data_IF_012565943097
#
_entry.id   IF_012565943097
#
_cell.length_a   1.000
_cell.length_b   1.000
_cell.length_c   1.000
_cell.angle_alpha   90.00
_cell.angle_beta   90.00
_cell.angle_gamma   90.00
#
_symmetry.space_group_name_H-M   'P 1'
#
loop_
_entity.id
_entity.type
_entity.pdbx_description
1 polymer ?
#
# COMPACT_ATOMS: atom_id res chain seq x y z
N UNK A 1 12.22 7.22 -33.23
CA UNK A 1 11.20 6.82 -32.31
C UNK A 1 11.32 7.67 -30.79
N UNK A 2 10.56 8.37 -30.60
CA UNK A 2 10.54 8.61 -28.88
C UNK A 2 9.54 7.20 -28.08
N UNK A 3 10.84 7.09 -26.83
CA UNK A 3 10.70 5.57 -26.31
C UNK A 3 9.52 6.27 -25.15
N UNK A 4 8.43 6.18 -24.91
CA UNK A 4 7.17 6.56 -24.12
C UNK A 4 7.58 5.11 -22.83
N UNK A 5 7.64 5.46 -21.95
CA UNK A 5 7.72 4.73 -20.93
C UNK A 5 6.41 4.81 -20.08
N UNK A 6 6.37 3.58 -19.33
CA UNK A 6 5.02 3.60 -18.55
C UNK A 6 5.05 3.32 -16.72
N UNK A 7 4.96 3.97 -16.50
CA UNK A 7 5.11 3.33 -14.81
C UNK A 7 3.80 2.71 -14.01
N UNK A 8 3.94 1.98 -13.58
CA UNK A 8 2.74 0.76 -13.21
C UNK A 8 3.19 0.97 -11.48
N UNK A 9 2.19 1.53 -10.89
CA UNK A 9 2.46 1.76 -8.82
C UNK A 9 1.41 0.45 -8.37
N UNK A 10 1.69 -0.77 -7.92
CA UNK A 10 0.93 -1.74 -7.16
C UNK A 10 1.42 -1.15 -5.49
N UNK A 11 0.29 -1.64 -5.30
CA UNK A 11 0.23 -1.99 -3.68
C UNK A 11 -0.58 -3.25 -3.82
N UNK A 12 0.37 -4.50 -2.30
CA UNK A 12 0.03 -5.60 -2.16
C UNK A 12 -0.41 -5.41 -0.70
N UNK A 13 -1.07 -6.23 -0.54
CA UNK A 13 -0.88 -6.28 1.02
C UNK A 13 -0.84 -8.01 1.72
N UNK A 14 0.31 -7.97 2.55
CA UNK A 14 0.69 -9.29 2.90
C UNK A 14 0.26 -8.65 4.90
N UNK A 15 -1.02 -9.95 4.69
CA UNK A 15 -0.83 -9.65 6.28
C UNK A 15 -0.96 -11.37 6.75
N UNK A 16 -1.02 -11.17 7.65
CA UNK A 16 -0.71 -13.08 8.70
C UNK A 16 -1.32 -13.84 8.00
N UNK A 17 -2.32 -13.83 7.43
CA UNK A 17 -3.47 -14.58 7.13
C UNK A 17 -3.14 -14.63 5.63
N UNK A 18 -2.59 -14.43 4.67
CA UNK A 18 -2.04 -14.68 2.98
C UNK A 18 -2.67 -14.08 2.53
N UNK A 19 -3.67 -13.05 2.74
CA UNK A 19 -4.53 -12.64 1.48
C UNK A 19 -3.88 -11.50 0.50
N UNK A 20 -4.11 -11.62 -0.30
CA UNK A 20 -3.76 -10.86 -1.20
C UNK A 20 -4.72 -9.83 -2.06
N UNK A 21 -4.88 -8.44 -2.26
CA UNK A 21 -5.37 -7.74 -2.80
C UNK A 21 -4.47 -6.96 -3.91
N UNK A 22 -4.54 -6.70 -4.80
CA UNK A 22 -3.63 -5.88 -5.43
C UNK A 22 -4.62 -4.35 -6.05
N UNK A 23 -4.24 -2.98 -5.80
CA UNK A 23 -4.60 -2.02 -6.56
C UNK A 23 -3.09 -1.54 -7.41
N UNK A 24 -3.85 -1.75 -8.80
CA UNK A 24 -3.10 -0.80 -9.65
C UNK A 24 -3.15 0.58 -9.83
N UNK A 25 -2.17 1.49 -10.28
CA UNK A 25 -2.66 2.56 -10.86
C UNK A 25 -1.63 2.45 -11.55
N UNK A 26 -2.31 3.00 -13.19
CA UNK A 26 -1.39 3.19 -14.11
C UNK A 26 -1.34 4.92 -14.67
N UNK A 27 0.24 5.38 -14.64
CA UNK A 27 0.56 6.53 -15.33
C UNK A 27 0.91 7.10 -17.03
N UNK A 28 -0.43 7.39 -17.52
CA UNK A 28 -0.20 8.06 -19.08
C UNK A 28 1.03 8.43 -19.20
N UNK A 29 2.56 8.43 -20.06
CA UNK A 29 3.38 9.25 -20.15
C UNK A 29 3.01 10.52 -20.24
N UNK A 30 3.61 11.83 -19.41
CA UNK A 30 2.80 12.88 -19.78
C UNK A 30 3.38 13.64 -21.41
N UNK A 31 2.45 13.81 -21.61
CA UNK A 31 2.52 14.29 -22.92
C UNK A 31 3.03 16.12 -23.14
N UNK A 32 4.16 16.79 -21.90
CA UNK A 32 4.94 17.53 -21.49
C UNK A 32 6.15 17.09 -22.00
N UNK A 33 6.59 17.84 -22.86
CA UNK A 33 8.45 18.28 -23.21
C UNK A 33 8.83 18.58 -21.90
N UNK A 34 9.54 17.85 -21.06
CA UNK A 34 10.18 18.41 -19.91
C UNK A 34 11.32 17.10 -20.22
N UNK A 35 12.23 17.40 -19.54
CA UNK A 35 13.50 16.21 -19.41
C UNK A 35 13.01 14.99 -18.77
N UNK A 36 13.34 13.85 -19.63
CA UNK A 36 13.79 12.54 -18.91
C UNK A 36 14.33 12.63 -18.22
N UNK A 37 13.80 12.07 -16.80
CA UNK A 37 14.44 12.21 -15.68
C UNK A 37 15.89 11.28 -15.76
N UNK A 38 16.94 12.04 -15.39
CA UNK A 38 18.37 11.62 -15.61
C UNK A 38 18.68 10.13 -14.86
N UNK A 39 19.18 8.91 -15.60
CA UNK A 39 18.43 8.07 -14.95
C UNK A 39 19.20 7.33 -13.82
N UNK A 40 18.64 7.92 -12.77
CA UNK A 40 18.42 7.06 -11.30
C UNK A 40 17.30 6.03 -10.66
N UNK A 41 17.52 4.98 -10.00
CA UNK A 41 16.51 3.96 -9.31
C UNK A 41 15.24 5.56 -9.10
N UNK A 42 13.93 5.04 -9.04
CA UNK A 42 13.43 5.46 -8.21
C UNK A 42 13.41 5.47 -6.96
N UNK A 43 12.74 6.50 -6.34
CA UNK A 43 13.16 6.69 -4.97
C UNK A 43 11.49 6.92 -4.14
N UNK A 44 11.34 5.53 -3.41
CA UNK A 44 10.05 5.17 -2.64
C UNK A 44 10.34 6.12 -1.35
N UNK A 45 8.95 6.67 -1.06
CA UNK A 45 8.74 7.09 -0.02
C UNK A 45 7.65 6.80 0.87
N UNK A 46 7.18 6.16 2.22
CA UNK A 46 5.77 5.78 2.53
C UNK A 46 5.85 7.13 3.43
N UNK A 47 4.83 7.40 3.34
CA UNK A 47 4.07 8.75 4.76
C UNK A 47 2.80 8.38 5.45
N UNK A 48 2.84 8.75 6.22
CA UNK A 48 1.40 8.64 6.40
C UNK A 48 0.94 10.15 7.11
N UNK A 49 -0.84 10.01 6.11
CA UNK A 49 -1.21 10.77 5.65
C UNK A 49 -1.77 11.73 7.02
N UNK A 50 -2.45 11.11 8.08
CA UNK A 50 -2.67 11.75 8.87
C UNK A 50 -2.28 12.94 9.92
N UNK A 51 -0.86 13.25 9.36
CA UNK A 51 -0.03 14.02 10.01
C UNK A 51 1.08 14.29 9.08
N UNK A 52 1.10 13.61 7.83
CA UNK A 52 2.11 13.97 6.91
C UNK A 52 3.60 13.71 7.17
N UNK A 53 3.70 13.18 8.10
CA UNK A 53 4.88 12.45 8.24
C UNK A 53 5.39 11.32 7.58
N UNK A 54 6.92 11.64 7.20
CA UNK A 54 7.50 10.82 6.30
C UNK A 54 7.92 9.48 7.39
N UNK A 55 7.60 8.53 6.45
CA UNK A 55 8.30 6.89 7.71
C UNK A 55 9.49 6.84 7.35
N UNK A 56 9.58 6.35 6.31
CA UNK A 56 11.20 6.12 5.44
C UNK A 56 10.67 7.12 3.80
N UNK A 57 12.24 7.07 3.64
CA UNK A 57 12.39 7.02 1.93
C UNK A 57 13.79 6.10 1.84
N UNK A 58 13.56 5.46 0.67
CA UNK A 58 14.16 4.07 0.51
C UNK A 58 14.52 3.12 1.70
N UNK A 59 15.73 2.80 1.21
CA UNK A 59 15.94 1.94 3.06
C UNK A 59 16.10 2.54 4.56
N UNK A 60 15.88 4.04 4.18
CA UNK A 60 16.30 5.16 5.27
C UNK A 60 15.07 5.26 6.68
N UNK A 61 14.89 5.10 7.72
CA UNK A 61 13.72 5.56 8.59
C UNK A 61 13.85 6.97 8.89
N UNK A 62 13.03 7.46 8.80
CA UNK A 62 12.94 8.82 9.20
C UNK A 62 11.92 8.90 10.95
N UNK A 63 11.10 8.20 11.29
CA UNK A 63 10.71 8.20 12.22
C UNK A 63 11.58 7.68 13.37
N UNK A 64 11.49 7.78 14.55
CA UNK A 64 12.06 7.04 15.89
C UNK A 64 11.14 5.91 15.90
N UNK A 65 10.23 5.23 15.88
CA UNK A 65 9.16 4.46 16.28
C UNK A 65 9.79 3.43 15.66
N UNK A 66 10.87 2.26 16.27
CA UNK A 66 11.46 0.93 15.62
C UNK A 66 10.79 0.18 15.15
N UNK A 67 9.49 0.02 15.06
CA UNK A 67 8.43 -0.67 14.47
C UNK A 67 7.96 -0.53 13.11
N UNK A 68 8.76 0.97 12.66
CA UNK A 68 8.31 1.06 11.20
C UNK A 68 9.82 0.37 10.68
N UNK A 69 10.07 -0.21 9.78
CA UNK A 69 10.99 -0.42 8.79
C UNK A 69 10.99 -0.36 7.34
N UNK A 70 11.64 -0.18 6.82
CA UNK A 70 12.08 -0.37 5.32
C UNK A 70 12.59 -1.29 4.94
N UNK A 71 11.99 -2.13 4.01
CA UNK A 71 12.48 -3.66 3.81
C UNK A 71 12.52 -3.64 2.06
N UNK A 72 13.60 -3.32 1.66
CA UNK A 72 13.90 -3.52 0.03
C UNK A 72 15.19 -4.12 -0.22
N UNK A 73 14.84 -5.50 -1.15
CA UNK A 73 15.96 -6.10 -1.95
C UNK A 73 16.81 -5.58 -3.09
N UNK A 74 17.98 -5.77 -3.07
CA UNK A 74 18.75 -5.07 -4.13
C UNK A 74 17.78 -5.70 -5.26
N UNK A 75 18.07 -4.78 -6.78
CA UNK A 75 17.81 -5.04 -8.01
C UNK A 75 15.85 -5.50 -7.92
N UNK A 76 15.87 -5.42 -6.80
CA UNK A 76 14.10 -5.43 -6.51
C UNK A 76 13.43 -4.37 -6.81
N UNK A 77 12.09 -3.97 -7.71
CA UNK A 77 10.92 -3.23 -7.45
C UNK A 77 10.16 -2.77 -6.39
N UNK A 78 10.11 -4.07 -5.57
CA UNK A 78 9.42 -4.22 -4.70
C UNK A 78 9.93 -2.94 -3.30
N UNK A 79 9.02 -2.55 -2.84
CA UNK A 79 9.62 -1.43 -1.54
C UNK A 79 8.46 -1.93 -0.06
N UNK A 80 8.88 -2.56 0.56
CA UNK A 80 8.12 -2.77 1.85
C UNK A 80 8.46 -2.27 3.18
N UNK A 81 6.99 -1.46 3.54
CA UNK A 81 6.67 -1.09 4.98
C UNK A 81 6.10 -2.09 5.70
N UNK A 82 7.67 -2.82 6.82
CA UNK A 82 6.91 -3.59 8.16
C UNK A 82 6.51 -3.11 9.19
N UNK A 83 5.60 -3.15 9.46
CA UNK A 83 5.24 -2.40 11.19
C UNK A 83 4.57 -3.41 11.63
N UNK A 84 5.43 -3.56 12.75
CA UNK A 84 5.90 -4.64 14.03
C UNK A 84 4.55 -4.09 15.29
N UNK A 85 4.13 -4.77 15.69
CA UNK A 85 3.32 -4.80 17.23
C UNK A 85 2.18 -3.95 16.59
N UNK A 86 1.00 -4.28 16.13
CA UNK A 86 0.50 -2.74 15.59
C UNK A 86 -0.29 -2.70 16.61
N UNK A 87 -0.65 -1.28 16.29
CA UNK A 87 -1.41 -0.58 17.66
C UNK A 87 -2.57 0.29 17.31
N UNK A 88 -3.23 0.25 17.94
CA UNK A 88 -4.54 0.98 17.62
C UNK A 88 -4.86 2.34 16.73
N UNK A 89 -3.49 3.06 17.65
CA UNK A 89 -3.35 4.33 16.84
C UNK A 89 -2.83 4.14 15.65
N UNK A 90 -2.33 3.26 15.28
CA UNK A 90 -1.68 3.24 13.93
C UNK A 90 -2.77 2.65 12.77
N UNK A 91 -3.98 2.60 12.99
CA UNK A 91 -4.92 2.51 12.00
C UNK A 91 -4.80 4.04 11.21
N UNK A 92 -5.37 4.12 9.76
CA UNK A 92 -5.28 5.31 9.12
C UNK A 92 -4.60 5.25 7.76
N UNK A 93 -4.63 6.13 7.16
CA UNK A 93 -3.96 6.12 5.51
C UNK A 93 -2.49 6.11 5.40
N UNK A 94 -1.81 5.38 5.18
CA UNK A 94 -0.48 4.74 4.78
C UNK A 94 -0.25 5.21 3.31
N UNK A 95 0.88 6.23 2.26
CA UNK A 95 0.70 7.07 1.19
C UNK A 95 2.60 5.94 0.85
N UNK A 96 2.19 5.43 -0.25
CA UNK A 96 3.35 5.24 -1.27
C UNK A 96 3.58 5.99 -2.34
N UNK A 97 4.89 7.11 -2.00
CA UNK A 97 5.03 8.10 -3.06
C UNK A 97 6.33 7.55 -3.17
N UNK A 98 6.13 7.85 -5.07
CA UNK A 98 7.45 7.54 -5.85
C UNK A 98 7.94 9.21 -6.61
N UNK A 99 8.52 8.94 -6.35
CA UNK A 99 9.84 10.48 -7.20
C UNK A 99 9.49 10.46 -8.55
N UNK A 100 8.50 10.04 -9.49
CA UNK A 100 8.59 10.44 -10.86
C UNK A 100 8.01 12.01 -11.06
N UNK A 101 8.07 12.24 -12.12
CA UNK A 101 7.48 13.55 -12.91
C UNK A 101 6.28 13.46 -13.71
N UNK A 102 5.36 13.80 -13.41
CA UNK A 102 4.82 14.20 -11.83
C UNK A 102 5.09 13.19 -10.78
N UNK A 103 4.74 13.63 -9.80
CA UNK A 103 5.29 12.75 -8.46
C UNK A 103 3.94 11.55 -8.11
N UNK A 104 4.15 10.44 -8.56
CA UNK A 104 2.48 9.35 -8.04
C UNK A 104 2.92 9.09 -6.69
N UNK A 105 1.53 8.44 -6.27
CA UNK A 105 1.24 8.14 -5.10
C UNK A 105 0.20 7.01 -5.26
N UNK A 106 0.27 6.03 -4.05
CA UNK A 106 -0.67 5.09 -4.05
C UNK A 106 -1.19 4.93 -2.22
N UNK A 107 -2.83 5.28 -2.21
CA UNK A 107 -2.92 5.17 -0.67
C UNK A 107 -3.62 4.15 -0.43
N UNK A 108 -3.44 3.44 1.24
CA UNK A 108 -4.22 2.10 1.69
C UNK A 108 -4.46 2.87 2.90
N UNK A 109 -5.51 1.94 3.39
CA UNK A 109 -6.40 2.36 4.77
C UNK A 109 -5.88 0.89 5.77
N UNK A 110 -5.30 1.45 6.35
CA UNK A 110 -4.91 -0.05 7.77
C UNK A 110 -5.55 0.30 8.48
N UNK A 111 -6.48 -0.97 9.19
CA UNK A 111 -7.67 -0.76 10.23
C UNK A 111 -7.14 -1.62 10.99
N UNK A 112 -7.12 -1.56 12.35
CA UNK A 112 -6.11 -2.35 13.56
C UNK A 112 -7.68 -2.85 14.27
N UNK A 113 -7.99 -4.37 14.03
CA UNK A 113 -9.24 -4.92 14.74
C UNK A 113 -8.75 -5.43 15.95
N UNK A 114 -9.34 -5.40 17.18
CA UNK A 114 -8.95 -5.97 18.03
C UNK A 114 -9.52 -7.31 18.06
N UNK A 115 -8.33 -7.90 18.98
CA UNK A 115 -9.07 -9.26 19.16
C UNK A 115 -9.76 -9.85 20.60
N UNK A 116 -11.19 -8.96 20.21
CA UNK A 116 -12.46 -9.36 21.10
C UNK A 116 -12.51 -10.66 21.03
N UNK A 117 -12.02 -11.28 22.22
CA UNK A 117 -12.27 -12.54 22.59
C UNK A 117 -14.03 -13.04 22.05
N UNK A 118 -14.40 -13.17 20.74
CA UNK A 118 -15.77 -13.75 20.08
C UNK A 118 -15.08 -15.15 20.03
N UNK A 119 -16.06 -16.03 20.71
CA UNK A 119 -16.02 -17.69 20.52
C UNK A 119 -15.20 -17.83 18.89
N UNK A 120 -14.57 -18.80 19.15
CA UNK A 120 -13.31 -19.27 18.05
C UNK A 120 -14.34 -20.12 16.69
N UNK A 121 -15.72 -20.34 16.54
CA UNK A 121 -16.92 -20.66 15.80
C UNK A 121 -17.34 -19.58 14.66
N UNK A 122 -17.00 -18.42 15.09
CA UNK A 122 -17.45 -17.14 14.11
C UNK A 122 -16.44 -17.18 13.11
N UNK A 123 -14.86 -16.80 13.06
CA UNK A 123 -13.78 -16.31 12.31
C UNK A 123 -13.86 -17.57 11.15
N UNK A 124 -14.66 -17.33 10.55
CA UNK A 124 -13.63 -18.26 9.00
C UNK A 124 -13.00 -17.03 8.17
N UNK A 125 -11.25 -17.41 8.17
CA UNK A 125 -10.73 -16.09 6.73
C UNK A 125 -11.22 -16.64 5.67
N UNK A 126 -11.60 -17.69 5.37
CA UNK A 126 -11.98 -18.07 3.66
C UNK A 126 -13.44 -17.78 3.45
N UNK A 127 -14.13 -16.98 4.34
CA UNK A 127 -15.61 -17.39 4.18
C UNK A 127 -16.78 -15.89 2.80
N UNK A 128 -15.01 -15.17 2.42
CA UNK A 128 -14.96 -14.22 1.41
C UNK A 128 -14.86 -15.44 -0.17
N UNK A 129 -16.20 -16.09 -0.21
CA UNK A 129 -16.99 -16.27 -1.32
C UNK A 129 -17.63 -15.17 -1.90
N UNK A 130 -17.36 -14.54 -2.52
CA UNK A 130 -17.82 -13.36 -4.11
C UNK A 130 -19.17 -13.41 -3.67
N UNK A 131 -20.08 -13.13 -3.08
CA UNK A 131 -21.85 -12.87 -3.29
C UNK A 131 -21.72 -11.39 -4.11
N UNK A 132 -21.76 -11.65 -5.64
CA UNK A 132 -22.31 -10.61 -6.36
C UNK A 132 -23.36 -10.14 -5.69
N UNK A 133 -23.45 -9.18 -5.17
CA UNK A 133 -25.40 -8.67 -4.78
C UNK A 133 -26.11 -8.34 -6.01
N UNK A 134 -26.89 -9.43 -5.84
CA UNK A 134 -28.06 -8.78 -7.33
C UNK A 134 -28.10 -7.38 -6.89
N UNK A 135 -28.55 -6.39 -7.86
CA UNK A 135 -28.72 -5.27 -7.57
C UNK A 135 -29.38 -4.76 -6.45
N UNK A 136 -29.06 -3.60 -5.87
CA UNK A 136 -30.41 -2.31 -5.17
C UNK A 136 -30.32 -3.07 -3.68
N UNK A 137 -30.53 -2.57 -3.23
CA UNK A 137 -31.06 -0.92 -2.03
C UNK A 137 -30.10 -0.09 -1.92
N UNK A 138 -30.65 0.95 -1.19
CA UNK A 138 -29.98 2.35 -0.43
C UNK A 138 -29.35 1.96 0.98
N UNK A 139 -28.34 2.17 1.48
CA UNK A 139 -27.97 2.92 2.33
C UNK A 139 -27.08 2.12 3.17
N UNK A 140 -25.98 1.46 2.77
CA UNK A 140 -24.98 0.34 3.80
C UNK A 140 -23.85 1.01 3.35
N UNK A 141 -23.48 1.92 4.23
CA UNK A 141 -22.31 2.94 4.40
C UNK A 141 -20.88 1.49 5.26
N UNK A 142 -20.97 0.93 5.01
CA UNK A 142 -19.54 -0.66 4.88
C UNK A 142 -19.14 -1.20 3.80
N UNK A 143 -18.99 -0.22 2.58
CA UNK A 143 -18.70 -1.04 1.69
C UNK A 143 -17.26 -0.47 1.67
N UNK A 144 -15.88 -1.08 2.72
CA UNK A 144 -14.14 -0.67 2.69
C UNK A 144 -14.40 -0.51 1.52
N UNK A 145 -13.22 0.85 0.94
CA UNK A 145 -12.75 0.65 -0.16
C UNK A 145 -11.45 -0.17 -0.66
N UNK A 146 -11.64 -0.67 -1.89
CA UNK A 146 -10.59 -1.71 -2.04
C UNK A 146 -9.42 -1.62 -1.69
N UNK A 147 -8.82 -0.21 -1.59
CA UNK A 147 -7.49 0.22 -0.99
C UNK A 147 -7.66 -0.48 1.10
N UNK A 148 -7.99 -1.17 1.29
CA UNK A 148 -7.89 -1.49 2.80
C UNK A 148 -7.73 -2.49 3.30
N UNK A 149 -6.74 -2.76 4.61
CA UNK A 149 -6.50 -3.75 4.98
C UNK A 149 -7.10 -3.79 6.38
N UNK A 150 -7.22 -4.79 7.25
CA UNK A 150 -7.36 -5.38 8.40
C UNK A 150 -5.92 -6.52 8.94
N UNK A 151 -5.61 -5.78 10.07
CA UNK A 151 -4.84 -6.24 10.91
C UNK A 151 -5.48 -6.52 12.31
N UNK A 152 -5.07 -7.64 12.80
CA UNK A 152 -5.18 -7.33 14.46
C UNK A 152 -3.98 -6.66 15.39
N UNK A 153 -4.78 -6.06 16.54
CA UNK A 153 -3.58 -5.63 17.22
C UNK A 153 -2.42 -6.61 17.61
N UNK A 154 -1.50 -6.09 17.50
CA UNK A 154 -0.01 -7.12 18.61
C UNK A 154 0.34 -7.89 17.28
N UNK A 155 -0.15 -7.99 16.43
CA UNK A 155 0.15 -8.77 15.18
C UNK A 155 1.18 -7.70 14.23
N UNK A 156 2.00 -8.29 13.60
CA UNK A 156 2.93 -7.42 12.19
C UNK A 156 2.03 -7.49 11.14
N UNK A 157 2.41 -6.28 9.68
CA UNK A 157 2.00 -6.30 8.83
C UNK A 157 2.86 -5.52 7.98
N UNK A 158 2.77 -5.67 6.64
CA UNK A 158 3.51 -5.65 5.56
C UNK A 158 2.30 -4.64 5.34
N UNK A 159 3.04 -3.29 4.27
CA UNK A 159 2.77 -2.61 2.65
C UNK A 159 3.49 -2.66 2.17
N UNK A 160 3.32 -3.09 0.82
CA UNK A 160 4.37 -3.84 -0.04
C UNK A 160 3.79 -2.51 -1.17
N UNK A 161 4.77 -1.79 -1.77
CA UNK A 161 4.65 -0.96 -2.99
C UNK A 161 5.53 -1.38 -3.89
N UNK A 162 5.12 -1.58 -4.99
CA UNK A 162 5.67 -2.40 -5.94
C UNK A 162 6.07 -1.61 -7.53
N UNK A 163 6.94 -0.73 -8.14
CA UNK A 163 7.23 0.18 -9.24
C UNK A 163 7.60 -0.66 -10.10
N UNK A 164 7.03 -0.86 -11.12
CA UNK A 164 7.35 -1.70 -12.51
C UNK A 164 7.92 -0.31 -13.57
N UNK A 165 8.76 -0.52 -14.16
CA UNK A 165 8.73 0.12 -15.68
C UNK A 165 8.85 -0.58 -17.31
N UNK A 166 7.67 -0.17 -17.74
CA UNK A 166 7.92 -0.79 -19.47
C UNK A 166 8.20 0.51 -20.15
N UNK A 167 9.32 -0.22 -20.57
CA UNK A 167 9.85 0.15 -21.61
C UNK A 167 9.06 -0.46 -23.31
N UNK A 168 8.46 0.63 -24.30
CA UNK A 168 7.90 0.47 -25.10
C UNK A 168 8.19 1.14 -26.62
#
# INVERSE_FOLDING_TARGET
MPQFSFVFLRLLNYTSNNQLLTLIKLVPPSLGAGRKPEMGPFLVSWVRQRDLHILTVGKYTYTSDQRFTSIHLDNSEVWTLEIKYVQKKDAGVYECQVSTEPKMSLSIQLNVVENRGFAISDWNPCKSRIRFARGSAIGDSNVLPSDSIQVKRDEECCLVCQVEQLLG
#
